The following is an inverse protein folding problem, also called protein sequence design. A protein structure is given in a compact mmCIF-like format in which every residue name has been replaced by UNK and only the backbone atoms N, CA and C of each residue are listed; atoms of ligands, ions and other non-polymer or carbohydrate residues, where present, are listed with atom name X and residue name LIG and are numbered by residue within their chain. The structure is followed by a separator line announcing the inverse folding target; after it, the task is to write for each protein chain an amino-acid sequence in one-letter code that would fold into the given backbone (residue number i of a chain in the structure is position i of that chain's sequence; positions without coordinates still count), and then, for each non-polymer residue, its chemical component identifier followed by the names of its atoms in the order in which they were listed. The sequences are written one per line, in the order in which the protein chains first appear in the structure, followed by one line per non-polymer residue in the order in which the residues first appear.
data_IF_203515915559
#
_entry.id   IF_203515915559
#
_cell.length_a   1.000
_cell.length_b   1.000
_cell.length_c   1.000
_cell.angle_alpha   90.00
_cell.angle_beta   90.00
_cell.angle_gamma   90.00
#
_symmetry.space_group_name_H-M   'P 1'
#
loop_
_entity.id
_entity.type
_entity.pdbx_description
1 polymer ?
#
# COMPACT_ATOMS: atom_id res chain seq x y z
N UNK A 1 16.48 -11.45 11.14
CA UNK A 1 15.48 -10.88 10.19
C UNK A 1 16.16 -9.70 9.46
N UNK A 2 16.27 -9.61 8.25
CA UNK A 2 16.39 -8.08 8.33
C UNK A 2 14.96 -7.41 7.57
N UNK A 3 14.94 -5.98 8.40
CA UNK A 3 13.78 -5.25 8.10
C UNK A 3 14.21 -4.96 6.41
N UNK A 4 12.86 -5.58 5.83
CA UNK A 4 12.74 -5.48 4.24
C UNK A 4 12.41 -4.00 4.34
N UNK A 5 12.01 -2.76 4.40
CA UNK A 5 11.44 -1.62 4.55
C UNK A 5 12.04 -0.91 4.90
N UNK A 6 13.26 -0.68 5.85
CA UNK A 6 14.99 -0.30 6.32
C UNK A 6 15.92 -0.53 4.53
N UNK A 7 15.98 -1.91 4.28
CA UNK A 7 16.57 -1.91 3.26
C UNK A 7 16.01 -1.39 1.72
N UNK A 8 15.06 -1.10 1.69
CA UNK A 8 15.04 -0.26 0.31
C UNK A 8 14.86 0.98 1.12
N UNK A 9 14.49 1.85 1.73
CA UNK A 9 15.16 2.80 2.57
C UNK A 9 16.41 3.90 1.87
N UNK A 10 17.22 2.66 2.57
CA UNK A 10 19.39 2.89 2.23
C UNK A 10 19.13 2.46 0.91
N UNK A 11 18.32 1.58 -0.19
CA UNK A 11 18.72 1.32 -1.30
C UNK A 11 18.02 2.68 -2.26
N UNK A 12 17.41 3.41 -1.74
CA UNK A 12 16.69 4.70 -2.03
C UNK A 12 17.86 5.80 -2.24
N UNK A 13 18.17 5.53 -0.77
CA UNK A 13 18.96 7.13 -0.10
C UNK A 13 20.47 6.34 -1.02
N UNK A 14 21.04 5.71 -0.85
CA UNK A 14 22.23 5.33 -2.07
C UNK A 14 22.41 5.69 -3.08
N UNK A 15 21.04 5.71 -4.14
CA UNK A 15 21.04 6.31 -5.17
C UNK A 15 20.11 7.38 -5.32
N UNK A 16 20.42 8.60 -4.09
CA UNK A 16 19.66 10.10 -4.47
C UNK A 16 18.37 10.16 -4.58
N UNK A 17 17.38 8.78 -4.53
CA UNK A 17 15.91 9.01 -4.41
C UNK A 17 15.61 9.77 -3.62
N UNK A 18 15.60 9.52 -2.35
CA UNK A 18 15.00 10.48 -1.52
C UNK A 18 15.26 12.15 -1.53
N UNK A 19 16.65 12.41 -2.26
CA UNK A 19 17.19 13.93 -1.93
C UNK A 19 16.60 14.39 -3.19
N UNK A 20 16.99 13.52 -4.46
CA UNK A 20 17.14 14.13 -6.08
C UNK A 20 15.86 14.35 -6.56
N UNK A 21 14.78 12.75 -6.41
CA UNK A 21 13.57 12.60 -7.02
C UNK A 21 12.25 13.48 -6.03
N UNK A 22 11.34 13.76 -6.01
CA UNK A 22 10.14 14.66 -5.48
C UNK A 22 9.09 13.59 -5.57
N UNK A 23 7.51 13.46 -4.42
CA UNK A 23 6.74 13.14 -4.26
C UNK A 23 5.71 12.75 -5.36
N UNK A 24 6.01 14.00 -6.01
CA UNK A 24 4.88 14.01 -7.04
C UNK A 24 5.92 13.24 -8.39
N UNK A 25 6.92 13.00 -8.19
CA UNK A 25 7.68 12.12 -9.57
C UNK A 25 7.52 10.12 -8.77
N UNK A 26 7.61 10.25 -7.40
CA UNK A 26 7.37 8.94 -6.93
C UNK A 26 5.53 8.80 -7.52
N UNK A 27 4.93 9.67 -6.87
CA UNK A 27 3.54 9.03 -7.60
C UNK A 27 3.04 9.03 -8.93
N UNK A 28 4.07 9.40 -9.77
CA UNK A 28 4.26 9.40 -10.81
C UNK A 28 4.33 7.44 -10.91
N UNK A 29 5.45 7.66 -10.83
CA UNK A 29 6.11 6.20 -10.34
C UNK A 29 5.18 5.14 -9.67
N UNK A 30 4.47 5.34 -8.71
CA UNK A 30 3.54 4.54 -7.99
C UNK A 30 2.27 4.08 -8.94
N UNK A 31 2.14 5.43 -9.92
CA UNK A 31 0.40 5.09 -11.00
C UNK A 31 1.35 4.28 -12.16
N UNK A 32 2.64 4.28 -12.35
CA UNK A 32 3.12 3.16 -13.40
C UNK A 32 3.32 1.58 -12.74
N UNK A 33 3.46 1.60 -11.45
CA UNK A 33 3.49 0.42 -10.78
C UNK A 33 2.18 -0.23 -10.34
N UNK A 34 0.74 0.82 -10.52
CA UNK A 34 -0.41 0.47 -10.38
C UNK A 34 -1.30 -0.60 -11.78
N UNK A 35 -0.57 0.29 -12.43
CA UNK A 35 -0.45 0.25 -14.06
C UNK A 35 -0.11 -1.29 -14.57
N UNK A 36 0.67 -1.87 -13.82
CA UNK A 36 1.84 -3.36 -13.71
C UNK A 36 0.85 -4.42 -13.11
N UNK A 37 0.66 -3.94 -11.95
CA UNK A 37 -0.35 -4.42 -11.03
C UNK A 37 -1.13 -5.46 -11.53
N UNK A 38 -2.31 -4.15 -12.31
CA UNK A 38 -3.22 -3.94 -13.55
C UNK A 38 -3.33 -5.54 -14.07
N UNK A 39 -2.50 -5.29 -14.72
CA UNK A 39 -2.27 -6.05 -15.76
C UNK A 39 -1.66 -7.52 -15.80
N UNK A 40 -0.67 -7.63 -14.59
CA UNK A 40 -0.74 -8.87 -13.66
C UNK A 40 -1.56 -9.80 -13.11
N UNK A 41 -2.67 -9.31 -12.68
CA UNK A 41 -3.93 -9.29 -12.13
C UNK A 41 -5.00 -9.77 -13.62
N UNK A 42 -4.95 -9.21 -14.31
CA UNK A 42 -5.62 -9.36 -15.95
C UNK A 42 -5.12 -11.33 -16.26
N UNK A 43 -3.49 -10.99 -16.29
CA UNK A 43 -2.78 -12.23 -17.02
C UNK A 43 -2.91 -13.48 -15.89
N UNK A 44 -3.46 -13.48 -14.64
CA UNK A 44 -3.85 -14.60 -13.86
C UNK A 44 -2.37 -15.07 -13.79
N UNK A 45 -1.03 -14.49 -13.71
CA UNK A 45 -0.06 -15.29 -13.29
C UNK A 45 0.55 -14.69 -12.01
N UNK A 46 0.59 -16.22 -10.99
CA UNK A 46 0.73 -15.86 -9.08
C UNK A 46 2.24 -15.00 -9.26
N UNK A 47 3.24 -15.11 -10.22
CA UNK A 47 4.88 -14.84 -10.44
C UNK A 47 4.66 -13.19 -10.74
N UNK A 48 4.14 -13.19 -11.97
CA UNK A 48 4.04 -11.23 -11.72
C UNK A 48 2.91 -10.53 -11.19
N UNK A 49 2.30 -11.78 -10.65
CA UNK A 49 1.43 -10.75 -9.64
C UNK A 49 2.59 -10.37 -7.96
N UNK A 50 2.96 -10.99 -7.79
CA UNK A 50 3.78 -11.35 -6.25
C UNK A 50 5.02 -10.02 -7.12
N UNK A 51 5.51 -9.72 -7.87
CA UNK A 51 6.50 -8.55 -8.71
C UNK A 51 5.59 -7.69 -8.21
N UNK A 52 4.48 -7.22 -9.08
CA UNK A 52 4.04 -6.19 -8.94
C UNK A 52 3.84 -5.50 -7.63
N UNK A 53 2.71 -6.22 -6.56
CA UNK A 53 2.16 -5.99 -5.87
C UNK A 53 3.69 -5.67 -4.67
N UNK A 54 5.25 -6.22 -4.85
CA UNK A 54 5.95 -5.71 -4.47
C UNK A 54 6.77 -4.75 -4.75
N UNK A 55 6.44 -3.85 -6.30
CA UNK A 55 6.99 -2.97 -6.40
C UNK A 55 5.96 -1.55 -6.36
N UNK A 56 4.79 -1.98 -6.11
CA UNK A 56 3.89 -1.25 -5.79
C UNK A 56 4.56 -0.59 -4.05
N UNK A 57 4.67 -1.37 -2.78
CA UNK A 57 4.91 -1.44 -1.88
C UNK A 57 6.49 -0.75 -1.82
N UNK A 58 7.38 -1.39 -2.47
CA UNK A 58 8.71 -0.25 -2.54
C UNK A 58 8.23 1.15 -3.00
N UNK A 59 7.85 1.61 -3.82
CA UNK A 59 7.29 3.14 -4.57
C UNK A 59 6.65 3.85 -3.45
N UNK A 60 5.37 2.82 -2.56
CA UNK A 60 5.01 3.32 -1.29
C UNK A 60 6.35 3.82 -0.19
N UNK A 61 7.18 2.68 0.26
CA UNK A 61 8.22 2.86 1.42
C UNK A 61 8.69 4.22 0.75
N UNK A 62 9.40 4.20 -0.54
CA UNK A 62 10.56 5.35 -1.02
C UNK A 62 9.61 6.61 -0.59
N UNK A 63 8.13 7.03 -1.22
CA UNK A 63 7.67 8.04 -1.18
C UNK A 63 7.53 8.52 0.44
N UNK A 64 7.18 7.39 1.02
CA UNK A 64 6.48 7.89 2.83
C UNK A 64 7.64 8.66 3.38
N UNK A 65 9.26 7.52 2.83
CA UNK A 65 10.52 8.08 3.50
C UNK A 65 10.69 9.56 2.73
N UNK A 66 10.48 10.37 1.36
CA UNK A 66 10.47 11.30 1.24
C UNK A 66 9.77 12.81 1.74
N UNK A 67 8.36 11.87 2.17
CA UNK A 67 7.22 12.71 3.12
C UNK A 67 7.94 12.60 4.79
N UNK A 68 8.86 12.17 5.43
CA UNK A 68 9.18 12.17 6.42
C UNK A 68 8.44 10.97 7.39
N UNK A 69 7.96 9.93 6.53
CA UNK A 69 7.09 8.90 7.15
C UNK A 69 7.53 7.52 6.99
N UNK A 70 7.24 7.01 8.13
CA UNK A 70 7.55 5.61 8.35
C UNK A 70 6.13 4.85 7.79
N UNK A 71 6.28 3.70 6.78
CA UNK A 71 5.37 3.14 5.98
C UNK A 71 4.61 1.97 6.57
N UNK A 72 5.65 1.57 7.67
CA UNK A 72 4.89 0.94 8.69
C UNK A 72 3.64 1.22 9.51
N UNK A 73 3.89 2.63 9.67
CA UNK A 73 3.62 3.57 10.88
C UNK A 73 2.50 4.12 10.27
N UNK A 74 2.29 4.05 8.67
CA UNK A 74 1.24 4.24 8.21
C UNK A 74 0.10 3.24 7.94
N UNK A 75 0.48 1.95 7.86
CA UNK A 75 -0.19 1.05 7.73
C UNK A 75 -0.16 -0.01 9.45
N UNK A 76 0.00 0.72 10.02
CA UNK A 76 -0.40 0.40 11.27
C UNK A 76 -1.80 1.15 11.87
N UNK A 77 -1.46 2.47 11.30
CA UNK A 77 -2.43 3.33 12.02
C UNK A 77 -3.65 3.04 10.83
N UNK A 78 -3.85 2.61 9.61
CA UNK A 78 -5.20 2.26 8.75
C UNK A 78 -5.13 0.74 9.33
N UNK A 79 -4.40 -0.15 10.46
CA UNK A 79 -5.04 -0.98 10.55
C UNK A 79 -5.77 -0.96 11.98
N UNK A 80 -5.41 0.06 12.90
CA UNK A 80 -6.19 0.54 13.69
C UNK A 80 -7.37 1.20 13.43
N UNK A 81 -7.91 1.99 12.58
CA UNK A 81 -9.07 2.00 11.98
C UNK A 81 -9.75 0.79 11.51
N UNK A 82 -9.50 -0.40 11.07
CA UNK A 82 -10.31 -1.34 10.07
C UNK A 82 -10.29 -2.79 11.40
N UNK A 83 -9.59 -2.54 12.53
CA UNK A 83 -9.29 -4.00 12.82
C UNK A 83 -10.79 -4.41 13.59
N UNK A 84 -11.63 -3.38 14.04
CA UNK A 84 -12.98 -3.25 14.96
C UNK A 84 -13.95 -2.96 13.84
N UNK A 85 -13.84 -3.01 12.56
CA UNK A 85 -15.11 -2.96 11.60
C UNK A 85 -15.77 -4.19 11.59
N UNK A 86 -16.81 -3.98 11.87
CA UNK A 86 -17.87 -4.88 12.07
C UNK A 86 -18.99 -5.09 10.20
N UNK A 87 -19.32 -6.05 10.19
CA UNK A 87 -19.56 -6.26 8.46
C UNK A 87 -19.45 -7.66 7.47
N UNK A 88 -19.68 -7.57 6.59
CA UNK A 88 -19.69 -8.49 5.60
C UNK A 88 -19.31 -8.33 4.07
N UNK A 89 -18.75 -9.03 3.50
CA UNK A 89 -18.56 -9.14 1.87
C UNK A 89 -20.41 -9.00 1.00
N UNK A 90 -20.75 -8.28 0.66
CA UNK A 90 -21.78 -8.65 -0.10
C UNK A 90 -21.54 -9.49 -1.64
N UNK A 91 -22.26 -10.44 -2.53
CA UNK A 91 -22.06 -11.15 -3.10
C UNK A 91 -21.62 -10.36 -4.49
N UNK A 92 -21.77 -8.98 -4.21
CA UNK A 92 -21.66 -8.43 -5.39
C UNK A 92 -19.84 -7.30 -5.14
N UNK A 93 -19.05 -8.03 -4.09
CA UNK A 93 -18.22 -7.54 -3.73
C UNK A 93 -17.60 -6.04 -2.75
N UNK A 94 -18.82 -5.92 -1.99
CA UNK A 94 -19.31 -4.28 -1.32
C UNK A 94 -18.73 -4.39 -0.11
N UNK A 95 -17.80 -4.22 0.79
CA UNK A 95 -17.85 -4.24 1.94
C UNK A 95 -19.51 -4.09 2.79
N UNK A 96 -20.23 -4.30 3.67
CA UNK A 96 -21.44 -3.98 4.13
C UNK A 96 -20.94 -3.80 5.85
N UNK A 97 -21.12 -2.53 5.80
CA UNK A 97 -21.36 -2.63 7.46
C UNK A 97 -22.19 -3.26 8.21
N UNK A 98 -22.27 -3.60 9.37
CA UNK A 98 -23.21 -4.29 10.50
C UNK A 98 -24.08 -2.72 11.08
N UNK A 99 -25.08 -2.00 10.75
CA UNK A 99 -26.03 -1.13 11.49
C UNK A 99 -26.28 -1.65 13.00
N UNK A 100 -25.92 -0.85 13.86
CA UNK A 100 -26.40 -1.16 15.09
C UNK A 100 -27.56 -0.52 14.99
N UNK A 101 -28.44 -1.22 15.36
CA UNK A 101 -30.15 -1.09 15.61
C UNK A 101 -30.18 -0.63 16.92
N UNK A 102 -30.27 0.47 17.34
CA UNK A 102 -30.57 1.20 18.64
C UNK A 102 -31.91 1.15 18.51
N UNK A 103 -32.41 0.05 19.43
CA UNK A 103 -33.51 -0.04 19.62
C UNK A 103 -34.02 1.22 20.29
N UNK A 104 -35.09 1.69 19.96
CA UNK A 104 -36.13 2.92 20.22
C UNK A 104 -36.79 2.33 21.21
N UNK A 105 -36.55 2.72 22.87
CA UNK A 105 -37.28 2.84 23.64
C UNK A 105 -38.31 3.72 23.53
#
# INVERSE_FOLDING_TARGET
MRDTFKNIRQWADDRKLLTNSTPQAQWMKLSEELGELSVAIQKNKKIDQIDAFGDVVVVLTIMAAQLGLELEECVKAAYEEIKDRKGYMSKDGVFVKEKIENEKQ
#
